data_IF_564572269667
#
_entry.id   IF_564572269667
#
_cell.length_a   1.000
_cell.length_b   1.000
_cell.length_c   1.000
_cell.angle_alpha   90.00
_cell.angle_beta   90.00
_cell.angle_gamma   90.00
#
_symmetry.space_group_name_H-M   'P 1'
#
loop_
_entity.id
_entity.type
_entity.pdbx_description
1 polymer ?
#
# COMPACT_ATOMS: atom_id res chain seq x y z
N UNK A 1 30.27 9.40 -17.26
CA UNK A 1 29.46 9.16 -15.08
C UNK A 1 27.77 9.72 -16.45
N UNK A 2 27.05 8.70 -16.80
CA UNK A 2 26.02 8.96 -16.96
C UNK A 2 25.16 9.26 -15.77
N UNK A 3 24.75 10.43 -15.66
CA UNK A 3 23.08 10.51 -14.40
C UNK A 3 22.06 9.36 -14.81
N UNK A 4 22.11 8.46 -13.62
CA UNK A 4 20.83 7.58 -14.39
C UNK A 4 19.54 8.69 -13.93
N UNK A 5 19.09 9.30 -14.38
CA UNK A 5 18.02 10.02 -13.94
C UNK A 5 16.96 8.61 -13.51
N UNK A 6 16.64 8.24 -12.37
CA UNK A 6 15.46 7.49 -12.06
C UNK A 6 14.69 8.24 -12.12
N UNK A 7 13.71 7.86 -13.12
CA UNK A 7 12.46 8.11 -13.13
C UNK A 7 11.65 7.79 -11.49
N UNK A 8 11.21 8.64 -11.06
CA UNK A 8 10.20 8.31 -9.74
C UNK A 8 9.44 7.33 -9.27
N UNK A 9 9.91 6.47 -8.85
CA UNK A 9 9.31 5.01 -8.31
C UNK A 9 7.79 5.54 -8.14
N UNK A 10 6.88 4.34 -8.74
CA UNK A 10 5.54 4.82 -8.76
C UNK A 10 4.93 4.00 -7.91
N UNK A 11 4.35 4.96 -6.83
CA UNK A 11 3.40 4.05 -5.58
C UNK A 11 2.35 4.16 -5.52
N UNK A 12 0.83 3.01 -5.44
CA UNK A 12 0.17 2.81 -4.88
C UNK A 12 -0.13 3.20 -3.55
N UNK A 13 -0.76 3.81 -2.77
CA UNK A 13 -1.20 3.50 -1.72
C UNK A 13 -2.28 3.92 -1.09
N UNK A 14 -3.22 2.45 -0.28
CA UNK A 14 -4.34 2.64 0.30
C UNK A 14 -3.98 2.51 1.82
N UNK A 15 -5.24 3.29 2.33
CA UNK A 15 -5.47 2.22 3.73
C UNK A 15 -6.88 1.10 3.41
N UNK A 16 -6.02 -0.14 4.10
CA UNK A 16 -7.68 -1.03 3.55
C UNK A 16 -7.90 -1.24 5.09
N UNK A 17 -9.38 -1.45 4.63
CA UNK A 17 -10.09 -1.71 6.18
C UNK A 17 -11.09 -0.49 6.38
N UNK A 18 -11.29 -0.32 7.88
CA UNK A 18 -12.29 0.86 8.25
C UNK A 18 -11.38 2.41 8.85
N UNK A 19 -10.37 2.23 8.55
CA UNK A 19 -9.61 3.21 9.19
C UNK A 19 -9.82 4.84 8.05
N UNK A 20 -10.02 5.76 8.34
CA UNK A 20 -9.89 7.31 8.06
C UNK A 20 -8.86 7.95 8.06
N UNK A 21 -7.39 7.45 8.67
CA UNK A 21 -6.33 8.63 8.87
C UNK A 21 -5.72 8.21 7.86
N UNK A 22 -5.57 9.45 7.05
CA UNK A 22 -5.21 9.60 6.18
C UNK A 22 -3.28 10.54 6.10
N UNK A 23 -3.08 10.38 6.85
CA UNK A 23 -1.72 11.50 7.62
C UNK A 23 -0.33 10.52 6.73
N UNK A 24 -0.37 9.17 6.24
CA UNK A 24 0.77 8.50 6.33
C UNK A 24 0.39 8.94 5.00
N UNK A 25 0.01 8.82 4.06
CA UNK A 25 -0.13 9.37 2.54
C UNK A 25 0.08 10.90 1.99
N UNK A 26 1.09 11.62 3.14
CA UNK A 26 1.08 13.24 2.92
C UNK A 26 3.05 12.95 2.83
N UNK A 27 3.30 11.95 3.57
CA UNK A 27 4.95 12.06 3.16
C UNK A 27 5.47 11.65 2.13
N UNK A 28 4.94 10.43 1.89
CA UNK A 28 5.20 9.56 0.44
C UNK A 28 5.32 10.73 -1.25
N UNK A 29 4.29 11.43 -0.85
CA UNK A 29 4.03 12.69 -2.37
C UNK A 29 5.41 12.84 -2.45
N UNK A 30 6.36 13.28 -1.30
CA UNK A 30 7.76 14.65 -1.54
C UNK A 30 8.68 13.68 -1.78
N UNK A 31 8.61 12.39 -2.05
CA UNK A 31 10.49 11.53 -2.37
C UNK A 31 9.48 10.39 -3.41
N UNK A 32 8.34 9.89 -3.60
CA UNK A 32 7.98 9.22 -5.20
C UNK A 32 6.73 9.40 -5.67
N UNK A 33 6.50 9.46 -6.87
CA UNK A 33 5.08 9.34 -7.37
C UNK A 33 4.40 8.59 -7.15
N UNK A 34 3.60 9.19 -6.51
CA UNK A 34 2.52 8.42 -5.25
C UNK A 34 0.84 8.36 -6.14
N UNK A 35 0.38 7.13 -6.16
CA UNK A 35 -1.31 7.23 -6.59
C UNK A 35 -1.94 7.12 -5.08
N UNK A 36 -2.50 7.98 -4.80
CA UNK A 36 -3.24 7.50 -3.29
C UNK A 36 -4.44 7.60 -3.66
N UNK A 37 -4.65 6.38 -3.02
CA UNK A 37 -6.65 5.50 -2.88
C UNK A 37 -7.12 6.20 -1.82
N UNK A 38 -6.71 7.07 -0.96
CA UNK A 38 -7.02 7.64 -0.17
C UNK A 38 -7.64 6.29 1.18
N UNK A 39 -8.64 6.36 2.04
CA UNK A 39 -8.82 5.70 2.75
C UNK A 39 -10.10 4.46 2.65
N UNK A 40 -10.16 3.73 3.63
CA UNK A 40 -11.21 2.42 3.52
C UNK A 40 -11.16 1.74 2.30
N UNK A 41 -10.15 1.38 1.62
CA UNK A 41 -9.66 0.90 0.08
C UNK A 41 -9.59 -0.67 0.99
N UNK A 42 -10.36 -1.64 -0.76
CA UNK A 42 -10.20 -2.73 -0.94
C UNK A 42 -9.06 -3.29 -1.30
N UNK A 43 -8.76 -4.52 -0.80
CA UNK A 43 -7.57 -5.23 -1.83
C UNK A 43 -7.22 -5.21 -3.26
N UNK A 44 -8.26 -5.48 -3.33
CA UNK A 44 -8.63 -5.07 -5.00
C UNK A 44 -8.56 -3.89 -5.75
N UNK A 45 -8.73 -2.81 -4.93
CA UNK A 45 -8.86 -1.10 -5.34
C UNK A 45 -7.15 -1.09 -5.83
N UNK A 46 -6.06 -1.30 -4.51
CA UNK A 46 -4.84 -0.85 -4.73
C UNK A 46 -4.10 -1.94 -6.22
N UNK A 47 -4.63 -3.68 -6.55
CA UNK A 47 -4.14 -4.07 -6.99
C UNK A 47 -4.67 -3.12 -8.42
N UNK A 48 -5.78 -3.27 -8.46
CA UNK A 48 -6.41 -3.17 -9.91
C UNK A 48 -5.56 -0.95 -10.20
N UNK A 49 -5.54 -0.40 -9.13
CA UNK A 49 -4.82 0.90 -9.23
C UNK A 49 -3.03 0.26 -9.74
N UNK A 50 -2.44 -0.64 -8.97
CA UNK A 50 -0.92 -0.92 -9.46
C UNK A 50 -1.20 -1.61 -11.03
N UNK A 51 -2.03 -1.89 -11.75
CA UNK A 51 -1.84 -2.44 -12.85
C UNK A 51 -1.98 -1.44 -13.74
N UNK A 52 -3.41 -0.63 -13.68
CA UNK A 52 -3.75 0.61 -13.94
C UNK A 52 -2.88 1.45 -14.33
N UNK A 53 -1.90 1.58 -13.51
CA UNK A 53 -0.62 2.85 -13.07
C UNK A 53 0.28 1.99 -13.52
N UNK A 54 0.40 0.96 -14.03
CA UNK A 54 1.91 0.24 -14.12
C UNK A 54 3.12 0.57 -12.69
N UNK A 55 2.84 0.54 -11.77
CA UNK A 55 3.30 0.64 -10.28
C UNK A 55 4.04 -0.15 -9.90
N UNK A 56 5.48 0.14 -9.73
CA UNK A 56 6.84 -0.55 -9.48
C UNK A 56 6.14 -1.02 -7.68
N UNK A 57 5.13 -0.31 -7.09
CA UNK A 57 5.26 -0.98 -5.51
C UNK A 57 3.54 -0.54 -4.86
N UNK A 58 3.08 -1.39 -4.44
CA UNK A 58 2.03 -1.36 -3.44
C UNK A 58 2.62 -1.18 -1.95
N UNK A 59 1.83 0.00 -1.90
CA UNK A 59 2.07 0.34 -0.03
C UNK A 59 0.90 0.12 0.64
N UNK A 60 0.46 -0.83 2.18
CA UNK A 60 -0.64 -0.77 2.28
C UNK A 60 -0.15 0.05 4.49
N UNK A 61 -1.03 1.10 3.82
CA UNK A 61 -0.79 1.95 5.56
C UNK A 61 -2.09 1.42 6.18
N UNK A 62 -1.50 0.40 7.34
CA UNK A 62 -2.70 0.04 8.34
C UNK A 62 -2.01 0.72 9.63
N UNK A 63 -2.71 2.18 9.74
CA UNK A 63 -2.66 3.15 11.21
C UNK A 63 -3.73 2.35 12.60
N UNK A 64 -4.72 2.04 12.17
CA UNK A 64 -5.79 1.34 12.86
C UNK A 64 -5.39 0.25 13.65
N UNK A 65 -4.42 -0.45 13.58
CA UNK A 65 -3.73 -1.44 14.28
C UNK A 65 -4.15 -3.14 13.80
N UNK A 66 -5.41 -3.02 12.39
CA UNK A 66 -5.35 -4.64 11.99
C UNK A 66 -4.88 -4.85 10.76
N UNK A 67 -3.69 -4.67 10.48
CA UNK A 67 -2.99 -5.13 9.53
C UNK A 67 -2.86 -6.28 9.09
N UNK A 68 -2.83 -6.72 10.54
CA UNK A 68 -2.81 -8.46 10.74
C UNK A 68 -4.06 -9.23 10.34
N UNK A 69 -4.89 -8.45 10.05
CA UNK A 69 -6.08 -8.69 9.89
C UNK A 69 -6.61 -8.34 8.41
N UNK A 70 -6.16 -7.35 8.07
CA UNK A 70 -6.76 -7.16 6.37
C UNK A 70 -5.86 -7.17 5.19
N UNK A 71 -4.83 -7.47 5.73
CA UNK A 71 -3.64 -7.78 4.94
C UNK A 71 -3.61 -9.36 4.24
N UNK A 72 -3.89 -10.16 5.10
CA UNK A 72 -4.10 -12.02 5.04
C UNK A 72 -4.67 -11.55 3.17
N UNK A 73 -3.64 -12.35 2.33
CA UNK A 73 -4.19 -12.92 0.87
C UNK A 73 -3.87 -11.88 -0.48
N UNK A 74 -3.35 -10.71 0.18
CA UNK A 74 -2.93 -10.00 -0.55
C UNK A 74 -2.05 -10.06 -1.63
N UNK A 75 -0.61 -10.86 -1.16
CA UNK A 75 0.17 -11.72 -2.72
C UNK A 75 -0.47 -12.78 -3.27
N UNK A 76 -1.32 -13.73 -2.88
CA UNK A 76 -2.29 -14.42 -3.62
C UNK A 76 -2.91 -13.77 -4.71
N UNK A 77 -3.52 -12.43 -4.61
CA UNK A 77 -4.58 -11.87 -4.69
C UNK A 77 -3.67 -11.16 -6.20
N UNK A 78 -2.44 -10.47 -6.43
CA UNK A 78 -1.78 -10.59 -7.12
C UNK A 78 -1.06 -11.09 -7.52
N UNK A 79 -0.45 -12.36 -7.81
CA UNK A 79 -0.37 -13.83 -8.20
C UNK A 79 -1.40 -13.85 -8.95
N UNK A 80 -2.21 -14.16 -8.68
CA UNK A 80 -3.31 -14.26 -9.79
C UNK A 80 -4.06 -13.26 -10.53
N UNK A 81 -3.49 -12.15 -10.65
CA UNK A 81 -3.45 -11.25 -11.61
C UNK A 81 -2.26 -10.63 -12.40
N UNK A 82 -1.37 -11.88 -12.72
CA UNK A 82 -0.09 -11.38 -13.07
C UNK A 82 0.80 -10.19 -12.55
N UNK A 83 0.87 -9.68 -11.49
CA UNK A 83 1.53 -9.09 -10.63
C UNK A 83 2.17 -9.72 -9.53
N UNK A 84 2.51 -10.73 -9.36
CA UNK A 84 2.99 -11.66 -8.30
C UNK A 84 4.44 -11.31 -7.46
N UNK A 85 5.21 -10.69 -8.88
CA UNK A 85 6.34 -10.05 -8.37
C UNK A 85 6.32 -8.51 -7.89
N UNK A 86 5.38 -7.91 -7.50
CA UNK A 86 5.44 -6.59 -7.11
C UNK A 86 5.69 -5.91 -5.89
N UNK A 87 6.68 -5.41 -5.26
CA UNK A 87 7.04 -5.35 -4.10
C UNK A 87 5.87 -4.60 -3.21
N UNK A 88 5.14 -5.62 -2.25
CA UNK A 88 4.64 -5.36 -1.40
C UNK A 88 4.95 -4.41 0.09
N UNK A 89 4.67 -3.09 0.40
CA UNK A 89 5.01 -3.18 1.63
C UNK A 89 3.95 -2.96 2.47
N UNK A 90 4.10 -2.77 4.20
CA UNK A 90 3.11 -2.63 4.92
C UNK A 90 3.43 -1.89 5.93
N UNK A 91 3.01 -0.81 6.74
CA UNK A 91 3.16 0.02 7.73
C UNK A 91 2.14 0.76 8.53
N UNK A 92 2.85 1.07 9.39
CA UNK A 92 1.89 1.56 10.29
C UNK A 92 2.04 1.02 11.60
N UNK A 93 0.61 0.64 12.55
CA UNK A 93 -0.14 -0.21 13.72
C UNK A 93 -0.83 -1.47 13.26
N UNK A 94 0.42 -2.29 12.81
CA UNK A 94 -0.12 -3.99 12.32
C UNK A 94 -0.83 -4.39 13.15
N UNK A 95 -1.14 -3.98 14.60
CA UNK A 95 -1.35 -4.66 15.50
C UNK A 95 -1.91 -4.22 16.39
N UNK A 96 -3.34 -4.34 17.31
CA UNK A 96 -4.01 -3.67 17.95
C UNK A 96 -3.73 -4.69 19.19
N UNK A 97 -2.66 -3.98 20.06
CA UNK A 97 -1.89 -4.52 21.05
C UNK A 97 -3.50 -4.79 22.64
N UNK A 98 -3.71 -6.14 22.34
CA UNK A 98 -4.73 -6.22 23.53
C UNK A 98 -4.36 -5.78 24.80
N UNK A 99 -4.86 -4.82 25.39
CA UNK A 99 -5.18 -4.71 26.77
C UNK A 99 -5.73 -6.36 27.60
N UNK A 100 -4.52 -7.02 28.30
CA UNK A 100 -4.72 -7.63 28.85
C UNK A 100 -5.05 -7.26 30.32
N UNK A 101 -6.29 -7.56 31.02
CA UNK A 101 -7.52 -6.77 31.60
C UNK A 101 -7.28 -6.52 32.96
#
# INVERSE_FOLDING_TARGET
MERVTHEKTTLVIGVIGADCHAVGNKILNRVFRVINLGVMVSQDEDINAAIETSADTIVVSSIYGHGDIDCPGLRNCCIQRDIGDIFLYVGGNLAVSKTSP
#
